data_IF_107670957496
#
_entry.id   IF_107670957496
#
_cell.length_a   1.000
_cell.length_b   1.000
_cell.length_c   1.000
_cell.angle_alpha   90.00
_cell.angle_beta   90.00
_cell.angle_gamma   90.00
#
_symmetry.space_group_name_H-M   'P 1'
#
loop_
_entity.id
_entity.type
_entity.pdbx_description
1 polymer ?
#
# COMPACT_ATOMS: atom_id res chain seq x y z
N UNK A 1 6.84 1.83 27.63
CA UNK A 1 5.72 2.14 26.74
C UNK A 1 5.14 0.52 26.99
N UNK A 2 3.81 0.64 26.69
CA UNK A 2 3.12 -0.69 26.12
C UNK A 2 3.54 -1.46 24.68
N UNK A 3 3.16 -2.43 24.75
CA UNK A 3 3.18 -3.33 23.54
C UNK A 3 2.33 -2.95 22.54
N UNK A 4 2.05 -3.10 21.05
CA UNK A 4 1.53 -2.48 20.20
C UNK A 4 1.13 -4.26 19.41
N UNK A 5 0.31 -4.79 19.13
CA UNK A 5 0.21 -5.80 18.23
C UNK A 5 -0.67 -5.71 17.09
N UNK A 6 -0.40 -6.35 15.50
CA UNK A 6 -1.18 -6.53 14.87
C UNK A 6 -2.22 -7.89 14.84
N UNK A 7 -3.05 -7.70 15.02
CA UNK A 7 -4.67 -8.93 15.22
C UNK A 7 -4.71 -9.05 14.20
N UNK A 8 -5.23 -9.13 13.25
CA UNK A 8 -5.79 -9.53 11.88
C UNK A 8 -5.60 -8.16 10.94
N UNK A 9 -5.48 -8.29 9.73
CA UNK A 9 -5.44 -7.70 8.38
C UNK A 9 -6.12 -7.77 6.92
N UNK A 10 -7.39 -7.36 6.47
CA UNK A 10 -8.08 -7.89 5.49
C UNK A 10 -8.23 -6.42 4.05
N UNK A 11 -8.04 -6.67 3.59
CA UNK A 11 -7.97 -5.97 1.96
C UNK A 11 -9.67 -6.67 0.99
N UNK A 12 -10.28 -5.21 0.07
CA UNK A 12 -10.27 -6.25 -1.09
C UNK A 12 -9.21 -6.46 -1.73
N UNK A 13 -9.73 -6.86 -3.03
CA UNK A 13 -9.17 -7.54 -3.96
C UNK A 13 -8.54 -5.90 -4.62
N UNK A 14 -7.54 -5.79 -5.49
CA UNK A 14 -7.53 -4.74 -6.13
C UNK A 14 -7.78 -4.68 -7.44
N UNK A 15 -8.74 -3.60 -8.13
CA UNK A 15 -9.38 -3.38 -9.04
C UNK A 15 -8.68 -2.85 -10.33
N UNK A 16 -8.66 -3.15 -11.38
CA UNK A 16 -7.49 -1.69 -12.35
C UNK A 16 -8.24 -0.71 -12.60
N UNK A 17 -7.80 0.82 -12.18
CA UNK A 17 -8.79 1.99 -12.20
C UNK A 17 -9.45 1.83 -14.08
N UNK A 18 -10.21 2.86 -14.06
CA UNK A 18 -11.30 2.94 -14.91
C UNK A 18 -11.87 1.86 -15.64
N UNK A 19 -11.74 0.63 -15.24
CA UNK A 19 -12.04 -0.78 -16.16
C UNK A 19 -11.78 -1.78 -15.61
N UNK A 20 -11.30 -1.86 -14.26
CA UNK A 20 -11.74 -2.72 -13.15
C UNK A 20 -13.16 -2.61 -12.35
N UNK A 21 -12.80 -3.82 -11.41
CA UNK A 21 -14.25 -3.79 -10.38
C UNK A 21 -14.85 -2.77 -9.91
N UNK A 22 -14.32 -2.52 -9.51
CA UNK A 22 -14.51 -0.66 -8.50
C UNK A 22 -14.71 0.18 -9.23
N UNK A 23 -14.56 0.10 -10.49
CA UNK A 23 -14.54 1.91 -11.23
C UNK A 23 -15.72 2.58 -11.17
N UNK A 24 -16.84 2.78 -10.11
CA UNK A 24 -17.90 2.91 -9.71
C UNK A 24 -17.64 3.33 -7.98
N UNK A 25 -17.62 1.79 -7.49
CA UNK A 25 -17.01 1.88 -6.36
C UNK A 25 -16.59 3.20 -4.89
N UNK A 26 -17.49 3.19 -4.32
CA UNK A 26 -16.48 4.59 -3.42
C UNK A 26 -15.73 3.95 -2.03
N UNK A 27 -14.58 4.68 -1.91
CA UNK A 27 -13.85 4.53 -1.23
C UNK A 27 -14.36 3.84 0.36
N UNK A 28 -15.06 4.56 0.58
CA UNK A 28 -15.69 4.61 1.74
C UNK A 28 -16.76 3.61 2.45
N UNK A 29 -17.73 3.21 1.16
CA UNK A 29 -18.11 1.82 0.98
C UNK A 29 -16.92 0.55 1.47
N UNK A 30 -16.30 0.78 0.24
CA UNK A 30 -14.77 -0.27 0.42
C UNK A 30 -14.49 -0.65 1.64
N UNK A 31 -13.73 0.72 2.15
CA UNK A 31 -13.45 0.37 3.79
C UNK A 31 -14.58 -0.17 4.40
N UNK A 32 -16.55 0.55 4.59
CA UNK A 32 -16.96 -0.45 5.75
C UNK A 32 -17.24 -1.83 5.46
N UNK A 33 -17.37 -2.27 4.26
CA UNK A 33 -17.33 -3.58 3.75
C UNK A 33 -15.87 -4.26 4.54
N UNK A 34 -15.15 -3.86 4.42
CA UNK A 34 -14.12 -4.72 4.78
C UNK A 34 -13.59 -4.22 6.60
N UNK A 35 -14.12 -3.19 7.00
CA UNK A 35 -14.37 -3.05 8.71
C UNK A 35 -15.26 -4.24 9.44
N UNK A 36 -16.91 -3.97 8.35
CA UNK A 36 -17.30 -4.89 8.82
C UNK A 36 -16.87 -6.95 9.16
N UNK A 37 -16.08 -7.08 7.08
CA UNK A 37 -15.65 -8.41 7.96
C UNK A 37 -14.82 -8.83 8.75
N UNK A 38 -13.74 -7.31 9.08
CA UNK A 38 -12.95 -7.66 10.33
C UNK A 38 -13.70 -8.32 11.37
N UNK A 39 -14.86 -7.30 11.84
CA UNK A 39 -15.69 -7.64 13.25
C UNK A 39 -16.03 -9.27 12.77
N UNK A 40 -16.64 -9.37 11.80
CA UNK A 40 -16.86 -10.86 11.87
C UNK A 40 -15.94 -11.61 11.88
N UNK A 41 -14.94 -11.60 11.19
CA UNK A 41 -13.84 -12.67 11.91
C UNK A 41 -13.34 -12.70 13.17
N UNK A 42 -13.54 -11.61 13.76
CA UNK A 42 -13.10 -11.55 15.18
C UNK A 42 -14.28 -11.44 16.28
N UNK A 43 -14.96 -12.52 16.35
CA UNK A 43 -16.53 -12.46 17.41
C UNK A 43 -16.43 -11.88 18.52
N UNK A 44 -15.11 -12.58 18.91
CA UNK A 44 -14.89 -12.19 20.35
C UNK A 44 -14.27 -10.87 20.67
N UNK A 45 -14.21 -10.09 19.85
CA UNK A 45 -14.09 -8.48 19.66
C UNK A 45 -15.68 -7.71 19.43
N UNK A 46 -16.08 -7.27 20.62
CA UNK A 46 -17.25 -6.34 20.74
C UNK A 46 -16.89 -4.78 19.64
N UNK A 47 -17.97 -4.64 18.65
CA UNK A 47 -17.46 -3.38 18.03
C UNK A 47 -17.14 -2.00 19.07
N UNK A 48 -18.20 -2.05 20.15
CA UNK A 48 -17.66 -1.04 20.80
C UNK A 48 -16.42 -0.99 21.69
N UNK A 49 -15.16 -2.05 21.52
CA UNK A 49 -14.09 -1.98 21.82
C UNK A 49 -13.36 -1.30 20.86
N UNK A 50 -13.99 -0.97 19.61
CA UNK A 50 -12.91 -0.34 18.63
C UNK A 50 -13.42 1.24 18.82
N UNK A 51 -12.14 2.08 19.60
CA UNK A 51 -12.42 3.21 20.02
C UNK A 51 -12.14 4.32 18.85
N UNK A 52 -11.20 4.23 17.92
CA UNK A 52 -10.96 5.49 16.93
C UNK A 52 -10.90 4.33 15.35
N UNK A 53 -10.97 4.94 14.31
CA UNK A 53 -10.47 3.85 13.03
C UNK A 53 -9.17 5.67 12.41
N UNK A 54 -8.55 5.02 12.05
CA UNK A 54 -7.87 5.93 11.40
C UNK A 54 -7.29 5.52 10.11
N UNK A 55 -7.55 6.31 8.64
CA UNK A 55 -7.73 5.79 7.18
C UNK A 55 -6.93 6.89 6.54
N UNK A 56 -5.87 5.89 6.05
CA UNK A 56 -5.45 6.81 4.90
C UNK A 56 -5.57 6.78 3.58
N UNK A 57 -5.23 7.87 2.84
CA UNK A 57 -5.75 8.36 1.90
C UNK A 57 -4.89 9.67 0.67
N UNK A 58 -4.25 9.02 -0.42
CA UNK A 58 -3.14 9.76 -1.11
C UNK A 58 -3.65 11.18 -1.55
N UNK A 59 -5.10 10.58 -2.19
CA UNK A 59 -5.48 11.93 -2.73
C UNK A 59 -6.78 12.08 -1.99
N UNK A 60 -7.10 12.89 -0.70
CA UNK A 60 -8.32 13.13 -0.63
C UNK A 60 -9.02 13.94 -0.46
N UNK A 61 -9.69 13.84 -2.01
CA UNK A 61 -10.68 14.88 -3.01
C UNK A 61 -11.64 13.90 -3.52
N UNK A 62 -12.38 14.44 -4.19
CA UNK A 62 -13.74 13.78 -4.65
C UNK A 62 -14.80 13.13 -3.99
N UNK A 63 -14.95 11.71 -4.60
CA UNK A 63 -15.81 10.79 -4.26
C UNK A 63 -14.86 10.44 -2.63
N UNK A 64 -13.01 10.62 -2.32
CA UNK A 64 -12.68 10.44 -1.48
C UNK A 64 -12.21 11.16 -0.31
N UNK A 65 -12.61 12.69 -0.89
CA UNK A 65 -12.61 14.08 0.09
C UNK A 65 -13.37 13.67 1.10
N UNK A 66 -13.44 14.93 1.79
CA UNK A 66 -14.32 15.13 3.33
C UNK A 66 -12.87 14.33 4.33
N UNK A 67 -13.67 14.02 5.08
CA UNK A 67 -13.06 12.39 6.19
C UNK A 67 -13.41 11.06 6.14
N UNK A 68 -12.86 10.44 4.88
CA UNK A 68 -13.44 9.22 4.46
C UNK A 68 -13.46 8.33 5.80
N UNK A 69 -12.39 8.21 6.68
CA UNK A 69 -12.18 7.26 8.30
C UNK A 69 -13.84 7.51 8.57
N UNK A 70 -13.91 9.03 9.18
CA UNK A 70 -15.45 8.96 9.69
C UNK A 70 -16.91 8.17 8.93
N UNK A 71 -16.50 8.75 7.89
CA UNK A 71 -17.66 8.15 6.73
C UNK A 71 -17.76 6.54 6.88
N UNK A 72 -16.64 5.93 6.69
CA UNK A 72 -16.41 4.41 6.70
C UNK A 72 -16.97 4.03 8.02
N UNK A 73 -16.88 4.63 9.16
CA UNK A 73 -16.89 4.17 10.60
C UNK A 73 -18.51 4.29 11.14
N UNK A 74 -19.06 5.33 9.96
CA UNK A 74 -20.52 5.70 10.21
C UNK A 74 -21.23 4.18 9.22
N UNK A 75 -20.60 3.88 8.03
CA UNK A 75 -21.57 3.32 7.19
C UNK A 75 -21.53 1.84 7.88
N UNK A 76 -20.78 1.28 8.40
CA UNK A 76 -19.86 0.11 8.90
C UNK A 76 -21.17 -0.20 10.37
N UNK A 77 -20.52 -1.46 10.87
CA UNK A 77 -20.77 -2.16 12.21
C UNK A 77 -20.41 -1.56 13.12
N UNK A 78 -19.81 -0.28 12.74
CA UNK A 78 -19.06 0.28 14.39
C UNK A 78 -20.13 1.34 14.73
N UNK A 79 -20.04 1.10 16.14
CA UNK A 79 -21.02 2.14 16.88
C UNK A 79 -20.35 3.70 16.62
N UNK A 80 -21.75 4.21 16.65
CA UNK A 80 -21.67 6.36 15.99
C UNK A 80 -20.63 6.45 17.32
N UNK A 81 -20.39 6.07 18.23
CA UNK A 81 -19.53 6.21 18.96
C UNK A 81 -18.14 6.63 18.47
N UNK A 82 -17.82 5.60 18.28
CA UNK A 82 -16.37 5.27 16.88
C UNK A 82 -15.52 6.14 16.58
N UNK A 83 -14.26 6.76 16.95
CA UNK A 83 -14.09 8.01 16.13
C UNK A 83 -13.85 8.00 14.72
N UNK A 84 -13.23 8.56 13.90
CA UNK A 84 -12.25 8.58 12.93
C UNK A 84 -12.10 9.53 11.75
N UNK A 85 -10.44 9.12 11.65
CA UNK A 85 -9.87 10.27 10.49
C UNK A 85 -9.55 10.06 9.95
N UNK A 86 -8.78 10.70 8.83
CA UNK A 86 -8.34 10.40 7.48
C UNK A 86 -6.77 11.23 7.64
N UNK A 87 -6.03 10.35 7.19
CA UNK A 87 -4.27 11.15 7.15
C UNK A 87 -3.90 11.06 5.61
N UNK A 88 -3.15 11.75 5.21
CA UNK A 88 -2.39 11.70 4.28
C UNK A 88 -1.29 11.41 4.38
N UNK A 89 -0.03 10.94 3.31
CA UNK A 89 1.73 10.41 3.44
C UNK A 89 1.43 9.82 1.87
N UNK A 90 0.79 10.63 1.37
CA UNK A 90 0.70 9.59 -0.19
C UNK A 90 0.72 8.12 -0.43
N UNK A 91 1.57 7.73 -1.07
CA UNK A 91 2.00 6.17 -0.80
C UNK A 91 2.01 5.60 0.34
N UNK A 92 1.97 6.08 1.51
CA UNK A 92 2.44 5.52 2.47
C UNK A 92 1.29 5.74 3.58
N UNK A 93 0.47 5.99 3.41
CA UNK A 93 -0.84 6.45 4.14
C UNK A 93 -1.19 5.70 5.06
N UNK A 94 -1.69 4.44 4.12
CA UNK A 94 -2.03 3.50 4.92
C UNK A 94 -0.97 2.82 6.28
N UNK A 95 0.16 2.70 6.36
CA UNK A 95 0.96 2.33 6.83
C UNK A 95 1.64 3.91 7.69
N UNK A 96 1.19 4.72 7.98
CA UNK A 96 1.17 5.39 8.53
C UNK A 96 -0.01 6.00 9.50
N UNK A 97 -1.45 5.68 8.94
CA UNK A 97 -2.30 5.58 9.75
C UNK A 97 -2.11 4.31 10.82
N UNK A 98 -1.61 3.04 10.48
CA UNK A 98 -1.14 1.83 11.77
C UNK A 98 0.03 2.67 12.41
N UNK A 99 0.85 3.49 12.39
CA UNK A 99 2.07 4.13 13.06
C UNK A 99 1.30 4.87 14.52
N UNK A 100 0.51 5.57 13.88
CA UNK A 100 -0.41 6.68 14.05
C UNK A 100 -1.12 6.08 15.62
N UNK A 101 -2.13 4.81 15.07
CA UNK A 101 -3.02 4.01 15.72
C UNK A 101 -2.06 3.61 16.96
N UNK A 102 -0.44 3.09 16.42
CA UNK A 102 0.04 2.04 17.45
C UNK A 102 1.26 3.07 18.14
N UNK A 103 1.37 4.61 17.92
CA UNK A 103 1.89 5.22 18.54
C UNK A 103 0.48 6.13 19.98
N UNK A 104 -0.44 6.50 19.54
CA UNK A 104 -1.53 6.77 20.26
C UNK A 104 -1.58 5.20 21.17
N UNK A 105 -1.78 4.08 21.19
CA UNK A 105 -1.88 2.60 22.06
C UNK A 105 -0.89 3.13 22.97
N UNK A 106 0.67 2.93 22.56
CA UNK A 106 1.54 2.91 23.62
C UNK A 106 1.42 4.41 23.95
N UNK A 107 1.03 5.45 23.73
CA UNK A 107 1.18 6.39 24.99
C UNK A 107 -0.52 6.44 26.15
N UNK A 108 -1.10 5.49 25.89
CA UNK A 108 -1.93 4.66 26.55
C UNK A 108 -3.59 5.83 26.29
N UNK A 109 -3.30 6.03 25.06
CA UNK A 109 -4.75 6.82 24.53
C UNK A 109 -6.17 6.14 24.17
N UNK A 110 -5.33 4.83 23.47
CA UNK A 110 -6.46 3.53 22.86
C UNK A 110 -5.98 2.25 23.63
N UNK A 111 -6.92 1.32 23.35
CA UNK A 111 -6.94 0.46 23.59
C UNK A 111 -6.91 -0.70 22.52
N UNK A 112 -7.83 -0.17 21.40
CA UNK A 112 -8.15 -1.10 19.93
C UNK A 112 -8.57 0.21 19.25
N UNK A 113 -7.65 0.14 18.12
CA UNK A 113 -7.78 1.07 16.49
C UNK A 113 -7.95 0.17 15.21
N UNK A 114 -8.46 0.26 14.32
CA UNK A 114 -8.74 -0.07 13.13
C UNK A 114 -8.17 0.66 12.33
N UNK A 115 -6.83 1.16 11.82
CA UNK A 115 -6.02 1.72 10.90
C UNK A 115 -5.98 1.18 9.94
N UNK A 116 -5.98 1.72 8.48
CA UNK A 116 -5.43 1.48 7.05
C UNK A 116 -5.73 2.45 6.04
N UNK A 117 -6.41 1.93 4.72
CA UNK A 117 -6.74 3.37 4.35
C UNK A 117 -7.23 3.07 2.59
N UNK A 118 -7.74 3.73 2.10
CA UNK A 118 -8.65 3.65 0.76
C UNK A 118 -7.79 4.76 -0.30
N UNK A 119 -7.76 3.80 -2.09
CA UNK A 119 -8.01 4.66 -2.72
C UNK A 119 -8.62 4.10 -4.14
N UNK A 120 -9.78 5.20 -4.68
CA UNK A 120 -9.99 5.10 -5.84
C UNK A 120 -9.69 5.98 -7.02
N UNK A 121 -8.78 5.34 -7.59
CA UNK A 121 -8.02 6.28 -8.82
C UNK A 121 -9.21 6.64 -9.90
N UNK A 122 -10.13 6.06 -10.10
CA UNK A 122 -11.70 5.95 -10.93
C UNK A 122 -12.17 6.96 -10.51
N UNK A 123 -12.59 6.89 -9.53
CA UNK A 123 -13.73 8.28 -9.17
C UNK A 123 -12.53 9.43 -8.60
N UNK A 124 -10.89 9.48 -8.76
CA UNK A 124 -10.69 10.42 -7.91
C UNK A 124 -11.16 11.64 -9.14
N UNK A 125 -11.31 13.05 -8.44
CA UNK A 125 -11.50 14.27 -9.68
C UNK A 125 -10.34 15.38 -8.57
N UNK A 126 -9.42 15.36 -9.50
CA UNK A 126 -8.27 16.57 -8.39
C UNK A 126 -9.03 17.76 -8.87
N UNK A 127 -9.22 18.68 -7.94
CA UNK A 127 -9.40 20.03 -8.11
C UNK A 127 -7.93 20.59 -8.15
N UNK A 128 -7.25 21.18 -9.78
CA UNK A 128 -6.22 21.49 -10.13
C UNK A 128 -6.04 23.63 -10.06
N UNK A 129 -7.09 23.58 -9.51
CA UNK A 129 -7.24 25.35 -9.09
C UNK A 129 -6.94 25.87 -7.94
N UNK A 130 -5.70 26.45 -7.95
CA UNK A 130 -5.08 27.06 -6.65
C UNK A 130 -3.82 26.17 -6.77
N UNK A 131 -3.52 24.77 -7.55
CA UNK A 131 -2.93 23.70 -6.98
C UNK A 131 -1.54 23.96 -6.96
N UNK A 132 -0.97 24.66 -7.92
CA UNK A 132 0.48 25.15 -7.33
C UNK A 132 0.67 26.13 -7.06
N UNK A 133 1.85 25.98 -6.29
CA UNK A 133 2.54 27.22 -5.60
C UNK A 133 3.62 27.87 -6.06
N UNK A 134 3.68 29.09 -6.44
CA UNK A 134 4.25 29.48 -7.30
C UNK A 134 5.50 29.53 -7.10
N UNK A 135 5.94 29.92 -5.34
CA UNK A 135 7.08 30.30 -5.34
C UNK A 135 7.80 28.64 -4.87
N UNK A 136 6.97 27.99 -4.56
CA UNK A 136 7.56 26.16 -4.47
C UNK A 136 8.09 25.82 -6.05
N UNK A 137 7.26 25.91 -6.43
CA UNK A 137 7.81 25.09 -8.23
C UNK A 137 9.12 26.24 -8.51
N UNK A 138 8.91 27.27 -8.41
CA UNK A 138 10.08 28.29 -8.44
C UNK A 138 11.75 27.59 -7.30
N UNK A 139 11.67 27.60 -6.39
CA UNK A 139 12.55 27.06 -5.36
C UNK A 139 13.00 25.57 -5.01
N UNK A 140 12.00 25.12 -5.58
CA UNK A 140 11.74 23.37 -5.62
C UNK A 140 11.02 22.74 -6.67
N UNK A 141 11.63 22.81 -8.32
CA UNK A 141 11.17 22.40 -9.60
C UNK A 141 10.48 21.19 -9.58
N UNK A 142 11.17 19.94 -8.45
CA UNK A 142 11.09 18.43 -8.65
C UNK A 142 9.46 18.16 -8.45
N UNK A 143 8.91 19.07 -7.25
CA UNK A 143 7.81 19.06 -6.13
C UNK A 143 6.61 18.91 -7.31
N UNK A 144 6.37 18.97 -8.16
CA UNK A 144 5.16 19.08 -8.59
C UNK A 144 5.57 18.11 -10.05
N UNK A 145 6.35 17.37 -10.34
CA UNK A 145 6.80 16.16 -11.14
C UNK A 145 5.73 15.12 -11.16
N UNK A 146 5.14 14.53 -12.35
CA UNK A 146 4.44 13.53 -12.40
C UNK A 146 5.84 12.68 -12.20
N UNK A 147 4.97 11.21 -11.06
CA UNK A 147 6.11 10.50 -10.55
C UNK A 147 6.57 9.62 -11.16
N UNK A 148 6.46 9.28 -12.99
CA UNK A 148 7.09 8.59 -13.35
C UNK A 148 8.44 9.67 -14.23
N UNK A 149 8.27 10.92 -14.25
CA UNK A 149 9.33 11.59 -14.50
C UNK A 149 10.23 11.67 -13.15
N UNK A 150 10.10 11.75 -11.93
CA UNK A 150 11.04 11.04 -11.14
C UNK A 150 11.50 9.67 -11.42
N UNK A 151 10.91 9.10 -11.34
CA UNK A 151 11.87 7.55 -11.67
C UNK A 151 12.42 7.66 -12.57
N UNK A 152 12.36 8.50 -14.14
CA UNK A 152 13.00 8.75 -14.95
C UNK A 152 14.65 9.47 -14.86
N UNK A 153 14.37 10.04 -14.17
CA UNK A 153 15.39 11.11 -12.87
C UNK A 153 16.56 10.06 -12.65
N UNK A 154 15.52 9.35 -11.18
CA UNK A 154 16.35 7.99 -11.10
C UNK A 154 17.22 7.05 -11.74
N UNK A 155 16.48 6.70 -13.03
CA UNK A 155 17.23 5.62 -14.26
C UNK A 155 18.41 6.28 -14.61
N UNK A 156 18.39 7.60 -14.90
CA UNK A 156 19.67 8.45 -15.41
C UNK A 156 20.39 8.81 -14.54
N UNK A 157 20.04 9.32 -13.37
CA UNK A 157 20.84 9.87 -12.05
C UNK A 157 21.58 8.80 -11.74
N UNK A 158 21.49 7.47 -11.40
CA UNK A 158 21.84 6.48 -10.86
C UNK A 158 22.17 5.10 -11.67
N UNK A 159 22.14 5.43 -13.35
CA UNK A 159 22.61 4.46 -14.57
C UNK A 159 21.93 3.24 -14.21
N UNK A 160 20.24 2.93 -14.05
CA UNK A 160 19.57 1.74 -14.00
C UNK A 160 18.84 1.15 -14.91
N UNK A 161 19.38 0.39 -16.04
CA UNK A 161 19.22 0.29 -17.48
C UNK A 161 17.98 -0.05 -17.40
N UNK A 162 17.31 0.01 -18.45
CA UNK A 162 16.04 -0.52 -19.03
C UNK A 162 15.53 -2.07 -18.95
N UNK A 163 16.46 -3.01 -19.22
CA UNK A 163 16.53 -4.17 -19.29
C UNK A 163 16.77 -4.53 -17.35
N UNK A 164 17.44 -4.48 -16.87
CA UNK A 164 17.40 -4.25 -15.25
C UNK A 164 15.78 -3.94 -14.53
N UNK A 165 15.49 -2.83 -15.14
CA UNK A 165 13.67 -2.66 -14.68
C UNK A 165 12.82 -3.48 -14.79
N UNK A 166 12.79 -4.01 -16.76
CA UNK A 166 11.94 -5.02 -17.01
C UNK A 166 12.06 -6.48 -16.31
N UNK A 167 13.64 -7.06 -16.14
CA UNK A 167 13.74 -8.24 -16.17
C UNK A 167 13.13 -8.07 -13.95
N UNK A 168 13.04 -7.32 -13.22
CA UNK A 168 12.57 -6.83 -12.27
C UNK A 168 11.01 -6.81 -12.47
N UNK A 169 10.13 -6.15 -13.19
CA UNK A 169 8.90 -6.50 -13.47
C UNK A 169 8.44 -7.96 -13.65
N UNK A 170 9.22 -8.34 -14.75
CA UNK A 170 8.56 -9.99 -15.24
C UNK A 170 8.84 -10.39 -13.79
N UNK A 171 9.54 -10.73 -13.17
CA UNK A 171 10.08 -11.37 -11.70
C UNK A 171 8.70 -10.77 -11.13
N UNK A 172 8.26 -9.38 -10.52
CA UNK A 172 7.01 -9.27 -9.81
C UNK A 172 5.85 -10.08 -10.73
N UNK A 173 5.21 -10.03 -11.97
CA UNK A 173 4.31 -10.91 -12.52
C UNK A 173 4.55 -12.28 -12.29
N UNK A 174 5.75 -12.70 -12.28
CA UNK A 174 5.54 -14.16 -12.28
C UNK A 174 5.51 -15.06 -10.64
N UNK A 175 5.65 -14.20 -9.55
CA UNK A 175 5.42 -14.26 -8.06
C UNK A 175 4.22 -13.56 -7.75
N UNK A 176 3.53 -12.99 -8.18
CA UNK A 176 1.78 -12.85 -8.44
C UNK A 176 1.05 -13.91 -9.21
N UNK A 177 1.78 -14.23 -10.03
CA UNK A 177 0.59 -15.39 -10.31
C UNK A 177 1.19 -16.38 -9.99
N UNK A 178 2.14 -16.86 -9.12
CA UNK A 178 2.03 -18.33 -8.33
C UNK A 178 2.00 -18.03 -6.83
N UNK A 179 2.05 -16.93 -6.45
CA UNK A 179 1.16 -16.51 -5.44
C UNK A 179 -0.49 -16.58 -5.32
N UNK A 180 -1.36 -16.19 -6.42
CA UNK A 180 -2.51 -16.30 -6.71
C UNK A 180 -2.81 -17.40 -6.66
N UNK A 181 -1.79 -18.68 -7.44
CA UNK A 181 -2.58 -19.38 -7.83
C UNK A 181 -2.11 -20.62 -6.62
N UNK A 182 -0.79 -20.46 -5.50
CA UNK A 182 -1.14 -21.15 -4.35
C UNK A 182 -1.95 -20.51 -3.59
N UNK A 183 -2.84 -19.90 -3.76
CA UNK A 183 -3.95 -19.05 -2.27
C UNK A 183 -2.73 -18.18 -1.37
N UNK A 184 -2.01 -17.63 -1.30
CA UNK A 184 -0.75 -17.38 -0.72
C UNK A 184 -1.81 -15.69 -0.19
N UNK A 185 -2.76 -14.90 -0.87
CA UNK A 185 -3.69 -14.12 -0.61
C UNK A 185 -5.01 -14.55 -0.06
N UNK A 186 -5.37 -15.73 -0.39
CA UNK A 186 -6.78 -16.16 0.52
C UNK A 186 -7.70 -15.29 1.78
N UNK A 187 -6.41 -15.26 2.82
CA UNK A 187 -6.73 -15.46 4.05
C UNK A 187 -6.76 -13.63 4.11
N UNK A 188 -6.19 -12.88 3.24
CA UNK A 188 -6.78 -11.36 3.40
C UNK A 188 -7.13 -10.86 2.62
N UNK A 189 -7.61 -11.75 1.39
CA UNK A 189 -9.14 -10.91 0.61
C UNK A 189 -10.27 -11.34 0.96
N UNK A 190 -10.96 -10.35 0.86
CA UNK A 190 -12.40 -10.00 1.18
C UNK A 190 -13.28 -9.61 -0.58
N UNK A 191 -13.72 -11.17 -0.77
CA UNK A 191 -14.61 -10.61 -1.43
C UNK A 191 -16.04 -9.84 -1.60
N UNK A 192 -15.91 -8.61 -2.01
CA UNK A 192 -16.81 -7.75 -2.63
C UNK A 192 -17.79 -7.52 -3.77
N UNK A 193 -19.11 -7.93 -3.08
CA UNK A 193 -20.50 -7.59 -4.52
C UNK A 193 -20.13 -6.01 -4.79
N UNK A 194 -19.96 -5.74 -6.07
CA UNK A 194 -20.30 -4.10 -6.56
C UNK A 194 -20.77 -4.29 -7.87
N UNK A 195 -21.23 -3.14 -8.63
CA UNK A 195 -21.82 -2.14 -9.96
C UNK A 195 -20.17 -2.03 -10.47
N UNK A 196 -20.45 -2.55 -12.13
CA UNK A 196 -18.86 -2.18 -12.74
C UNK A 196 -19.27 -1.24 -13.78
N UNK A 197 -18.84 -0.61 -14.79
CA UNK A 197 -19.23 0.41 -15.65
C UNK A 197 -18.63 -0.41 -16.80
N UNK A 198 -18.93 -1.29 -17.36
CA UNK A 198 -18.59 -1.45 -18.69
C UNK A 198 -18.34 -0.92 -20.04
N UNK A 199 -17.35 -0.81 -21.10
CA UNK A 199 -17.55 0.48 -21.65
C UNK A 199 -17.02 -0.26 -22.80
N UNK A 200 -17.83 -0.16 -24.26
CA UNK A 200 -17.37 -0.89 -25.09
C UNK A 200 -16.61 0.26 -26.28
N UNK A 201 -15.69 -0.25 -26.80
CA UNK A 201 -14.43 0.28 -26.98
C UNK A 201 -14.77 1.27 -28.00
N UNK A 202 -15.18 0.44 -28.95
CA UNK A 202 -15.52 0.62 -30.27
C UNK A 202 -16.65 1.71 -30.32
N UNK A 203 -17.96 1.05 -29.96
CA UNK A 203 -18.93 1.98 -29.59
C UNK A 203 -19.00 3.48 -29.10
N UNK A 204 -18.38 3.33 -27.63
CA UNK A 204 -18.40 4.12 -26.67
C UNK A 204 -19.61 4.06 -25.89
N UNK A 205 -20.42 2.80 -25.98
CA UNK A 205 -21.41 2.65 -25.15
C UNK A 205 -21.43 2.35 -24.07
N UNK A 206 -22.00 2.15 -22.73
CA UNK A 206 -21.65 1.83 -21.66
C UNK A 206 -22.77 1.17 -21.03
N UNK A 207 -22.80 0.35 -20.41
CA UNK A 207 -23.87 -0.52 -19.22
C UNK A 207 -22.95 -0.87 -17.63
N UNK A 208 -24.38 -0.92 -16.84
CA UNK A 208 -23.89 -1.41 -15.68
C UNK A 208 -23.87 -2.67 -15.61
N UNK A 209 -22.94 -3.30 -14.67
CA UNK A 209 -23.30 -5.08 -14.80
C UNK A 209 -23.08 -5.21 -13.47
N UNK A 210 -23.54 -6.25 -12.67
CA UNK A 210 -23.29 -6.63 -11.47
C UNK A 210 -21.95 -7.65 -11.77
N UNK A 211 -20.38 -7.05 -10.60
CA UNK A 211 -19.60 -7.80 -10.51
C UNK A 211 -19.27 -8.19 -9.23
N UNK A 212 -18.13 -9.04 -8.85
CA UNK A 212 -17.99 -9.31 -7.93
C UNK A 212 -15.92 -8.91 -8.04
N UNK A 213 -15.34 -8.65 -6.97
CA UNK A 213 -14.23 -8.36 -7.22
C UNK A 213 -13.87 -9.52 -5.72
N UNK A 214 -13.38 -10.35 -6.34
CA UNK A 214 -12.36 -11.90 -5.57
C UNK A 214 -10.83 -11.95 -5.27
N UNK A 215 -10.54 -11.33 -6.21
CA UNK A 215 -8.87 -10.93 -6.63
C UNK A 215 -8.27 -9.94 -6.47
N UNK A 216 -6.61 -9.79 -7.04
CA UNK A 216 -6.26 -8.96 -7.75
C UNK A 216 -6.21 -8.73 -9.41
N UNK A 217 -6.65 -7.92 -9.63
CA UNK A 217 -6.91 -7.95 -11.24
C UNK A 217 -6.22 -7.31 -11.98
N UNK A 218 -4.77 -7.04 -11.78
CA UNK A 218 -3.71 -6.65 -12.15
C UNK A 218 -3.08 -7.73 -12.91
N UNK A 219 -2.92 -8.45 -12.16
CA UNK A 219 -1.74 -9.39 -12.94
C UNK A 219 -1.70 -10.12 -13.97
N UNK A 220 -0.44 -10.10 -14.61
CA UNK A 220 -0.74 -10.44 -16.11
C UNK A 220 0.32 -11.98 -16.03
N UNK A 221 0.08 -13.13 -16.14
CA UNK A 221 1.18 -14.60 -15.56
C UNK A 221 1.88 -14.76 -17.21
N UNK A 222 0.77 -14.23 -18.13
CA UNK A 222 1.46 -14.33 -19.79
C UNK A 222 2.51 -13.24 -20.13
N UNK A 223 3.22 -12.35 -19.09
CA UNK A 223 3.85 -11.95 -19.42
C UNK A 223 5.57 -12.43 -19.76
N UNK A 224 5.90 -12.19 -20.86
CA UNK A 224 7.60 -12.14 -20.81
C UNK A 224 8.58 -11.34 -21.29
N UNK A 225 9.63 -11.30 -21.22
CA UNK A 225 10.91 -9.76 -21.50
C UNK A 225 10.51 -9.67 -22.67
N UNK A 226 10.45 -10.08 -23.64
CA UNK A 226 10.09 -9.38 -24.82
C UNK A 226 9.05 -8.85 -25.18
N UNK A 227 8.28 -8.99 -24.64
CA UNK A 227 6.95 -8.42 -24.40
C UNK A 227 6.79 -7.32 -23.72
N UNK A 228 7.67 -7.41 -22.68
CA UNK A 228 8.18 -5.90 -21.92
C UNK A 228 8.61 -4.84 -22.36
N UNK A 229 10.22 -5.15 -23.40
CA UNK A 229 10.96 -4.84 -24.12
C UNK A 229 10.20 -3.95 -25.29
N UNK A 230 9.42 -4.58 -25.64
CA UNK A 230 8.97 -4.21 -27.19
C UNK A 230 8.07 -2.87 -26.54
N UNK A 231 7.63 -2.33 -25.24
CA UNK A 231 6.90 -0.96 -24.68
C UNK A 231 7.80 0.06 -24.66
N UNK A 232 6.92 1.31 -24.98
CA UNK A 232 7.69 2.69 -25.58
C UNK A 232 7.96 3.19 -24.07
N UNK A 233 8.72 4.27 -23.89
CA UNK A 233 8.87 4.67 -22.96
C UNK A 233 7.61 5.79 -22.63
N UNK A 234 6.78 5.69 -21.40
CA UNK A 234 5.82 6.90 -21.51
C UNK A 234 6.01 8.19 -21.09
N UNK A 235 6.99 8.48 -19.99
CA UNK A 235 7.13 9.96 -19.39
C UNK A 235 8.36 10.53 -20.50
N UNK A 236 9.40 9.96 -20.78
CA UNK A 236 10.03 10.51 -22.10
C UNK A 236 10.38 9.60 -22.93
N UNK A 237 9.55 10.16 -24.28
CA UNK A 237 9.56 8.70 -25.40
C UNK A 237 10.67 8.63 -26.39
N UNK A 238 11.69 9.69 -26.14
CA UNK A 238 12.64 9.40 -26.83
C UNK A 238 13.99 8.80 -25.96
N UNK A 239 14.28 9.33 -24.69
CA UNK A 239 15.26 8.58 -24.20
C UNK A 239 15.00 8.11 -22.57
N UNK A 240 13.75 7.69 -22.43
CA UNK A 240 12.94 7.02 -21.34
C UNK A 240 13.49 5.61 -20.96
N UNK A 241 13.13 5.21 -20.05
CA UNK A 241 13.57 3.86 -19.75
C UNK A 241 11.59 3.34 -18.61
N UNK A 242 11.14 4.47 -18.33
CA UNK A 242 10.19 3.70 -17.53
C UNK A 242 8.60 3.59 -18.60
N UNK A 243 8.51 2.54 -18.51
CA UNK A 243 7.04 1.98 -19.22
C UNK A 243 5.87 1.37 -18.29
N UNK A 244 4.30 1.28 -18.94
CA UNK A 244 3.35 1.08 -18.57
C UNK A 244 3.61 -0.66 -17.78
N UNK A 245 4.87 -1.25 -18.61
CA UNK A 245 4.82 -2.89 -18.05
C UNK A 245 5.85 -2.90 -16.89
N UNK A 246 6.55 -1.50 -16.66
CA UNK A 246 7.80 -1.25 -15.27
C UNK A 246 7.16 -0.55 -14.37
N UNK A 247 6.09 0.01 -14.47
CA UNK A 247 5.56 1.00 -13.43
C UNK A 247 4.48 0.02 -12.89
N UNK A 248 3.98 0.76 -11.40
CA UNK A 248 2.67 0.08 -11.00
C UNK A 248 1.70 0.34 -11.21
N UNK A 249 -0.02 -0.47 -11.44
CA UNK A 249 -0.60 -0.64 -12.34
C UNK A 249 -1.33 0.47 -11.11
N UNK A 250 -2.02 1.54 -11.67
CA UNK A 250 -3.51 2.36 -11.34
C UNK A 250 -4.27 1.40 -10.68
N UNK A 251 -4.77 1.60 -10.03
CA UNK A 251 -5.67 0.41 -9.26
C UNK A 251 -6.39 1.32 -8.06
N UNK A 252 -7.68 0.81 -7.62
CA UNK A 252 -8.72 0.84 -6.93
C UNK A 252 -8.56 -0.12 -5.84
N UNK A 253 -9.09 0.09 -4.29
CA UNK A 253 -9.06 -0.76 -3.13
C UNK A 253 -8.95 -0.57 -1.90
N UNK A 254 -9.11 -1.27 -1.10
CA UNK A 254 -8.85 -0.50 0.83
C UNK A 254 -8.36 -2.13 1.16
N UNK A 255 -7.67 -1.51 2.44
CA UNK A 255 -6.92 -2.17 3.34
C UNK A 255 -7.55 -1.55 4.60
N UNK A 256 -7.66 -2.88 5.52
CA UNK A 256 -7.79 -2.56 7.26
C UNK A 256 -7.11 -3.25 8.07
N UNK A 257 -5.78 -3.11 8.99
CA UNK A 257 -5.62 -3.81 10.01
C UNK A 257 -6.20 -3.49 11.62
N UNK A 258 -6.57 -4.62 12.25
CA UNK A 258 -6.47 -4.36 13.86
C UNK A 258 -5.33 -4.08 14.88
N UNK A 259 -5.22 -2.64 15.05
CA UNK A 259 -4.45 -2.52 15.99
C UNK A 259 -4.78 -2.66 17.41
N UNK A 260 -3.70 -3.24 18.21
CA UNK A 260 -4.51 -3.04 19.36
C UNK A 260 -3.07 -3.62 20.61
N UNK A 261 -3.62 -2.76 22.16
CA UNK A 261 -2.53 -2.77 22.95
C UNK A 261 -2.54 -4.76 23.37
N UNK A 262 -1.25 -5.14 23.36
CA UNK A 262 -1.04 -6.85 23.50
C UNK A 262 -1.87 -6.99 24.78
N UNK A 263 -2.19 -6.16 25.94
CA UNK A 263 -2.93 -6.82 27.31
C UNK A 263 -4.21 -6.61 26.41
N UNK A 264 -5.00 -6.48 25.63
CA UNK A 264 -6.52 -6.01 25.48
C UNK A 264 -6.61 -7.04 24.47
N UNK A 265 -5.68 -7.49 23.65
CA UNK A 265 -5.42 -8.66 22.88
C UNK A 265 -5.85 -10.04 23.22
N UNK A 266 -4.93 -10.06 24.73
CA UNK A 266 -4.93 -11.15 25.64
C UNK A 266 -6.42 -11.29 26.30
N UNK A 267 -7.05 -10.26 27.15
CA UNK A 267 -8.01 -9.91 27.62
C UNK A 267 -9.42 -10.44 26.71
N UNK A 268 -9.15 -10.15 25.58
CA UNK A 268 -10.08 -10.53 24.54
C UNK A 268 -9.62 -12.28 23.82
N UNK A 269 -8.94 -12.39 24.26
CA UNK A 269 -8.42 -14.10 23.86
C UNK A 269 -7.98 -14.05 22.89
N UNK A 270 -7.99 -12.77 21.93
CA UNK A 270 -7.48 -12.44 20.33
C UNK A 270 -5.76 -13.06 20.49
N UNK A 271 -5.49 -13.77 18.92
CA UNK A 271 -3.83 -14.43 18.29
C UNK A 271 -3.47 -12.87 17.70
N UNK A 272 -2.39 -12.24 18.37
CA UNK A 272 -1.94 -11.72 17.25
C UNK A 272 -0.79 -12.03 16.00
N UNK A 273 -0.84 -11.64 14.88
CA UNK A 273 -0.08 -12.26 13.87
C UNK A 273 1.82 -11.56 14.20
N UNK A 274 1.54 -10.10 14.33
CA UNK A 274 2.83 -9.68 14.71
C UNK A 274 2.63 -8.45 15.98
N UNK A 275 3.86 -8.26 16.26
CA UNK A 275 4.36 -6.59 17.05
C UNK A 275 4.41 -5.85 16.10
N UNK A 276 3.48 -4.53 16.05
CA UNK A 276 4.67 -3.11 15.27
C UNK A 276 5.77 -2.82 16.94
N UNK A 277 6.90 -2.48 15.71
CA UNK A 277 8.43 -2.01 16.44
C UNK A 277 8.01 -0.83 16.93
N UNK A 278 8.20 -0.57 15.16
CA UNK A 278 8.11 1.40 14.94
C UNK A 278 8.51 1.07 13.59
N UNK A 279 8.56 3.03 13.07
CA UNK A 279 8.29 3.55 11.91
C UNK A 279 8.92 4.60 11.96
N UNK A 280 9.51 4.80 11.26
CA UNK A 280 10.12 6.18 10.37
C UNK A 280 10.25 6.86 9.27
N UNK A 281 10.29 8.06 8.91
CA UNK A 281 10.03 8.78 7.49
C UNK A 281 11.43 9.61 7.38
N UNK A 282 12.10 9.87 6.28
CA UNK A 282 12.64 10.65 6.02
C UNK A 282 12.25 11.50 4.79
N UNK A 283 12.37 12.55 4.25
CA UNK A 283 12.96 13.41 3.31
C UNK A 283 13.89 13.10 2.49
N UNK A 284 13.82 13.15 1.10
CA UNK A 284 14.83 13.34 0.19
C UNK A 284 14.30 14.74 -1.21
N UNK A 285 15.28 14.58 -1.77
CA UNK A 285 14.91 15.41 -3.07
C UNK A 285 13.68 15.24 -3.63
N UNK A 286 12.94 16.02 -3.80
CA UNK A 286 11.61 16.02 -4.42
C UNK A 286 11.49 15.32 -5.90
N UNK A 287 12.75 15.28 -7.15
CA UNK A 287 12.96 14.53 -8.37
C UNK A 287 13.27 13.73 -8.09
N UNK A 288 14.17 12.96 -7.24
CA UNK A 288 13.95 11.75 -7.08
C UNK A 288 13.60 10.78 -5.96
N UNK A 289 12.12 11.19 -5.79
CA UNK A 289 11.35 10.16 -4.43
C UNK A 289 11.55 8.93 -4.19
N UNK A 290 12.23 8.31 -5.57
CA UNK A 290 12.02 6.76 -5.70
C UNK A 290 13.09 6.46 -4.94
N UNK A 291 14.25 7.00 -4.59
CA UNK A 291 15.05 6.48 -3.52
C UNK A 291 14.97 7.24 -1.82
N UNK A 292 13.53 7.56 -1.60
CA UNK A 292 13.28 7.67 -0.16
C UNK A 292 13.93 6.38 0.48
N UNK A 293 13.50 5.41 0.08
CA UNK A 293 14.00 4.14 1.26
C UNK A 293 15.27 4.11 1.82
N UNK A 294 16.27 4.73 0.55
CA UNK A 294 17.75 5.00 1.10
C UNK A 294 18.23 5.71 1.94
N UNK A 295 16.98 6.53 2.64
CA UNK A 295 17.17 7.28 3.75
C UNK A 295 16.29 6.75 5.43
N UNK A 296 15.14 6.15 4.94
CA UNK A 296 14.67 6.34 6.23
C UNK A 296 14.62 4.23 6.73
N UNK A 297 15.05 3.45 5.26
CA UNK A 297 15.61 2.04 6.27
C UNK A 297 16.87 2.12 7.07
N UNK A 298 17.62 2.97 6.70
CA UNK A 298 19.00 2.52 7.54
C UNK A 298 18.73 3.45 9.11
N UNK A 299 17.98 4.78 9.18
CA UNK A 299 17.33 5.24 10.08
C UNK A 299 16.38 4.08 10.68
N UNK A 300 15.68 3.56 10.53
CA UNK A 300 14.91 2.79 11.06
C UNK A 300 15.26 1.40 11.50
N UNK A 301 16.36 0.86 10.94
CA UNK A 301 17.38 -0.09 11.38
C UNK A 301 18.50 0.26 12.69
N UNK A 302 19.21 1.65 12.70
CA UNK A 302 19.83 2.61 13.85
C UNK A 302 18.98 2.54 14.70
N UNK A 303 17.65 2.95 14.79
CA UNK A 303 16.98 2.79 15.99
C UNK A 303 16.50 1.65 16.66
N UNK A 304 16.93 0.45 15.94
CA UNK A 304 16.73 -0.69 16.77
C UNK A 304 18.03 -1.60 16.77
N UNK A 305 18.99 -1.04 16.47
CA UNK A 305 20.47 -1.63 16.43
C UNK A 305 20.47 -2.71 15.23
N UNK A 306 19.93 -2.77 14.38
CA UNK A 306 19.77 -3.70 13.24
C UNK A 306 20.48 -3.36 12.16
N UNK A 307 20.88 -4.33 11.59
CA UNK A 307 21.64 -4.30 10.09
C UNK A 307 20.61 -4.97 9.13
N UNK A 308 20.91 -4.93 7.70
CA UNK A 308 19.84 -5.57 6.56
C UNK A 308 19.63 -7.20 6.54
N UNK A 309 21.15 -7.63 7.28
CA UNK A 309 21.22 -9.20 7.20
C UNK A 309 20.27 -9.27 8.45
N UNK A 310 19.76 -9.00 9.11
CA UNK A 310 18.81 -9.36 10.40
C UNK A 310 17.58 -9.00 9.97
N UNK A 311 16.90 -8.55 8.91
CA UNK A 311 15.76 -8.99 8.01
C UNK A 311 15.22 -10.04 7.48
N UNK A 312 14.36 -10.48 7.79
CA UNK A 312 14.12 -11.74 6.83
C UNK A 312 13.66 -11.34 5.78
N UNK A 313 12.16 -10.58 5.91
CA UNK A 313 11.40 -10.59 4.90
C UNK A 313 11.18 -9.11 4.46
N UNK A 314 11.48 -8.88 3.43
CA UNK A 314 11.12 -7.29 2.79
C UNK A 314 9.70 -7.15 2.04
N UNK A 315 9.18 -6.34 2.35
CA UNK A 315 8.39 -5.24 1.45
C UNK A 315 8.30 -3.95 1.33
N UNK A 316 9.13 -4.04 -0.37
CA UNK A 316 9.51 -2.68 -0.84
C UNK A 316 8.62 -2.46 -1.80
N UNK A 317 7.60 -1.40 -1.90
CA UNK A 317 6.91 -0.73 -2.85
C UNK A 317 7.42 -0.86 -4.10
N UNK A 318 6.22 -1.31 -5.29
CA UNK A 318 7.09 -1.28 -6.50
C UNK A 318 6.17 -0.27 -7.12
N UNK A 319 6.70 1.07 -6.53
CA UNK A 319 6.07 1.92 -7.76
C UNK A 319 6.54 2.30 -8.98
N UNK A 320 7.75 2.18 -9.26
CA UNK A 320 8.43 1.86 -10.25
C UNK A 320 9.46 0.41 -10.66
N UNK A 321 9.77 -0.29 -11.13
CA UNK A 321 11.10 -1.13 -11.08
C UNK A 321 12.23 -0.28 -10.81
N UNK A 322 12.46 0.82 -11.74
CA UNK A 322 13.60 1.72 -11.66
C UNK A 322 14.29 1.83 -9.90
N UNK A 323 13.15 2.18 -9.00
CA UNK A 323 13.64 2.83 -7.48
C UNK A 323 13.73 1.39 -6.30
N UNK A 324 12.83 0.17 -7.06
CA UNK A 324 12.83 -0.84 -6.34
C UNK A 324 14.64 -1.65 -6.82
N UNK A 325 15.00 -1.21 -8.16
CA UNK A 325 16.56 -1.76 -7.92
C UNK A 325 17.40 -1.18 -7.54
N UNK A 326 16.99 0.06 -7.74
CA UNK A 326 18.27 1.31 -6.96
C UNK A 326 18.27 0.80 -5.41
N UNK A 327 16.71 0.90 -4.33
CA UNK A 327 16.95 0.63 -3.42
C UNK A 327 17.21 -0.61 -2.95
N UNK A 328 16.94 -1.76 -3.75
CA UNK A 328 17.86 -3.29 -3.32
C UNK A 328 18.97 -3.05 -3.54
N UNK A 329 19.35 -2.72 -4.62
CA UNK A 329 21.31 -2.35 -4.52
C UNK A 329 21.78 -1.83 -3.85
N UNK A 330 21.32 -0.71 -3.51
CA UNK A 330 22.16 0.56 -2.46
C UNK A 330 22.02 0.09 -1.02
N UNK A 331 20.93 -0.78 -0.80
CA UNK A 331 20.51 -1.36 0.93
C UNK A 331 21.32 -2.52 0.99
N UNK A 332 21.82 -3.33 -0.11
CA UNK A 332 21.88 -4.46 -0.29
C UNK A 332 21.10 -5.51 0.10
N UNK A 333 19.66 -5.21 -0.39
CA UNK A 333 18.86 -6.25 0.10
C UNK A 333 18.60 -7.58 -0.44
N UNK A 334 18.96 -8.68 0.21
CA UNK A 334 19.00 -10.21 -1.16
C UNK A 334 17.43 -10.24 -1.73
N UNK A 335 17.43 -10.93 -3.10
CA UNK A 335 16.33 -11.02 -4.15
C UNK A 335 15.14 -11.91 -3.23
N UNK A 336 16.04 -12.90 -2.61
CA UNK A 336 15.39 -13.98 -1.97
C UNK A 336 14.52 -13.92 -0.59
N UNK A 337 14.79 -12.77 -0.48
CA UNK A 337 13.75 -11.54 0.60
C UNK A 337 13.21 -10.62 0.22
N UNK A 338 13.14 -10.32 -0.83
CA UNK A 338 12.19 -9.08 -1.21
C UNK A 338 11.15 -9.83 -2.04
N UNK A 339 9.74 -8.86 -1.51
CA UNK A 339 8.61 -9.30 -2.57
C UNK A 339 8.00 -10.38 -2.80
N UNK A 340 8.49 -11.33 -1.76
CA UNK A 340 8.46 -12.97 -2.37
C UNK A 340 6.95 -13.19 -3.12
N UNK A 341 5.93 -12.72 -3.02
CA UNK A 341 4.61 -12.77 -3.44
C UNK A 341 4.57 -11.78 -4.65
N UNK A 342 5.46 -11.06 -5.47
CA UNK A 342 5.19 -9.91 -6.15
C UNK A 342 4.77 -8.35 -5.23
N UNK A 343 4.81 -7.88 -6.08
CA UNK A 343 4.42 -6.10 -5.75
C UNK A 343 3.22 -5.37 -6.40
N UNK A 344 3.20 -3.96 -6.40
CA UNK A 344 2.32 -3.16 -6.89
C UNK A 344 2.84 -3.03 -8.44
N UNK A 345 3.78 -3.52 -9.04
CA UNK A 345 3.64 -3.72 -10.59
C UNK A 345 2.52 -4.74 -11.06
N UNK A 346 2.28 -5.78 -10.65
CA UNK A 346 1.66 -6.72 -10.98
C UNK A 346 -0.06 -7.17 -10.28
N UNK A 347 0.30 -6.55 -8.83
CA UNK A 347 -0.83 -6.43 -8.18
C UNK A 347 -1.89 -4.87 -8.09
N UNK A 348 -0.79 -4.12 -8.40
CA UNK A 348 -1.91 -2.30 -8.27
C UNK A 348 -1.13 -1.94 -6.60
N UNK A 349 -1.51 -0.45 -7.35
CA UNK A 349 -0.94 0.44 -6.15
C UNK A 349 -2.05 1.48 -5.92
N UNK A 350 -3.10 1.74 -5.08
CA UNK A 350 -3.78 2.20 -4.63
C UNK A 350 -3.24 3.16 -3.66
N UNK A 351 -2.64 4.26 -3.44
CA UNK A 351 -2.13 4.97 -2.65
C UNK A 351 -2.36 4.99 -1.37
N UNK A 352 -3.62 5.12 -0.90
CA UNK A 352 -3.77 5.28 0.27
C UNK A 352 -3.94 3.68 1.01
N UNK A 353 -4.28 2.86 0.46
CA UNK A 353 -4.53 1.55 0.98
C UNK A 353 -2.78 0.61 1.17
N UNK A 354 -2.09 0.93 0.04
CA UNK A 354 -1.02 0.05 -0.34
C UNK A 354 0.03 -0.72 0.77
N UNK A 355 0.39 0.72 1.79
CA UNK A 355 0.97 0.40 2.70
C UNK A 355 0.40 -0.80 3.95
N UNK A 356 -0.92 -0.78 4.31
CA UNK A 356 -1.48 -1.13 5.32
C UNK A 356 -1.38 -2.46 4.69
N UNK A 357 -1.94 -2.73 3.51
CA UNK A 357 -1.99 -4.35 2.18
C UNK A 357 -0.49 -4.69 2.89
N UNK A 358 0.49 -4.05 2.66
CA UNK A 358 1.62 -4.86 2.94
C UNK A 358 2.20 -4.88 4.44
N UNK A 359 1.76 -4.27 5.06
CA UNK A 359 1.61 -4.51 6.48
C UNK A 359 0.85 -5.55 7.09
N UNK A 360 -0.14 -6.09 6.59
CA UNK A 360 -0.85 -7.65 6.64
C UNK A 360 -0.35 -8.63 5.78
N UNK A 361 0.28 -8.28 4.90
CA UNK A 361 0.57 -9.79 3.68
C UNK A 361 1.75 -9.85 4.67
N UNK A 362 2.94 -8.90 4.84
CA UNK A 362 4.29 -9.45 5.39
C UNK A 362 4.28 -9.82 7.15
N UNK A 363 3.20 -9.61 7.92
CA UNK A 363 2.87 -10.07 9.33
C UNK A 363 2.14 -11.48 9.13
N UNK A 364 1.21 -12.26 7.78
CA UNK A 364 1.32 -13.23 7.90
C UNK A 364 2.36 -14.12 7.08
N UNK A 365 3.31 -13.46 6.04
CA UNK A 365 4.24 -14.53 6.02
C UNK A 365 5.18 -14.57 6.48
N UNK A 366 5.61 -13.72 7.79
CA UNK A 366 6.05 -13.80 9.36
C UNK A 366 5.44 -14.98 9.96
N UNK A 367 4.66 -15.51 10.01
CA UNK A 367 4.03 -16.43 10.44
C UNK A 367 4.11 -17.89 9.23
N UNK A 368 3.77 -17.60 8.04
CA UNK A 368 3.53 -18.94 7.68
C UNK A 368 5.10 -19.22 7.32
N UNK A 369 6.53 -18.64 7.00
CA UNK A 369 7.61 -19.17 6.96
C UNK A 369 7.98 -19.12 8.11
N UNK A 370 7.40 -19.05 9.25
CA UNK A 370 8.74 -19.11 10.32
C UNK A 370 9.87 -18.16 10.54
N UNK A 371 9.13 -16.87 10.35
CA UNK A 371 10.49 -15.94 10.18
C UNK A 371 10.07 -14.84 11.04
N UNK A 372 10.86 -14.00 11.66
CA UNK A 372 10.82 -13.20 12.88
C UNK A 372 10.50 -11.78 12.43
N UNK A 373 11.63 -11.60 11.68
CA UNK A 373 11.69 -9.77 11.30
C UNK A 373 11.17 -9.47 10.07
N UNK A 374 10.45 -8.63 10.14
CA UNK A 374 10.29 -8.36 8.38
C UNK A 374 9.95 -6.78 8.50
N UNK A 375 10.36 -5.98 7.45
CA UNK A 375 10.50 -4.88 6.89
C UNK A 375 9.04 -4.41 5.78
N UNK A 376 8.22 -3.30 6.22
CA UNK A 376 7.66 -2.63 4.95
C UNK A 376 8.45 -1.54 4.55
N UNK A 377 8.52 -0.88 3.54
CA UNK A 377 9.31 0.23 3.22
C UNK A 377 8.93 0.85 1.99
N UNK A 378 8.29 2.16 1.47
CA UNK A 378 8.00 2.49 0.48
C UNK A 378 9.08 4.14 -0.27
N UNK A 379 9.21 4.64 -1.27
CA UNK A 379 9.10 5.90 -1.82
C UNK A 379 7.51 6.80 -1.80
N UNK A 380 7.87 8.17 -1.39
CA UNK A 380 7.03 8.50 -1.20
C UNK A 380 6.65 10.12 -2.06
N UNK A 381 5.91 10.43 -2.90
CA UNK A 381 5.50 11.45 -3.19
C UNK A 381 5.65 12.44 -2.36
N UNK A 382 6.62 13.75 -2.86
CA UNK A 382 7.00 14.97 -2.39
C UNK A 382 8.55 14.56 -1.72
N UNK A 383 9.22 13.64 -2.10
CA UNK A 383 10.49 13.44 -2.27
C UNK A 383 10.59 13.05 -0.17
N UNK A 384 10.22 11.29 -0.02
CA UNK A 384 9.93 10.74 1.29
C UNK A 384 10.65 9.93 0.97
N UNK A 385 10.88 8.96 2.11
CA UNK A 385 10.91 7.68 2.23
C UNK A 385 9.79 7.57 3.90
N UNK A 386 9.59 6.13 4.18
CA UNK A 386 8.77 5.28 4.85
C UNK A 386 9.68 3.98 5.33
N UNK A 387 9.24 3.84 6.26
CA UNK A 387 10.08 2.35 6.52
C UNK A 387 8.97 1.89 8.32
N UNK A 388 8.61 1.04 8.36
CA UNK A 388 8.50 -0.07 9.32
C UNK A 388 8.70 -1.27 9.50
N UNK A 389 8.78 -1.56 11.03
CA UNK A 389 9.08 -2.49 11.14
C UNK A 389 8.77 -3.45 11.69
N UNK A 390 8.50 -4.86 11.88
CA UNK A 390 7.42 -5.83 12.48
C UNK A 390 8.28 -7.00 13.05
N UNK A 391 7.65 -7.46 14.07
CA UNK A 391 7.89 -9.01 14.23
C UNK A 391 7.35 -9.81 14.73
N UNK A 392 6.87 -11.12 14.15
CA UNK A 392 6.15 -12.25 14.30
C UNK A 392 5.65 -12.28 15.99
N UNK A 393 4.93 -12.19 15.92
CA UNK A 393 4.36 -12.57 17.41
C UNK A 393 4.53 -14.43 17.46
N UNK A 394 4.44 -14.54 19.15
CA UNK A 394 5.16 -15.94 19.35
C UNK A 394 3.74 -17.11 19.36
N UNK A 395 3.85 -18.02 18.88
CA UNK A 395 2.87 -18.78 18.55
C UNK A 395 2.45 -19.89 20.38
#
# INVERSE_FOLDING_TARGET
MRNVVIVDSVRTGLAKSHRGGFNMTRPDEMLAHIIDAMLDRNPDMPPEAVEDIIMGCGNPEGAQGHNIGRNAAVLSKLPMTTGGTTVNRYCSSGMQSISMAASQIMAGCYDTVIAGGAETISMMNMNMDNFVNERLAEEVPGIYFPMGMTAEVVAKRYDVSREAQDEYAFESQMRTAAAQQSGAYDDEIIPMETKMLLTNKETGDSKEVEYTVDKDECNRPETTLEGLASLKPVFDPENGSVTAGNSSQLSDGASVTLVMSEDKAKELGLKPLAYFRGFTTMGCEPDEMGIGPDYSVPKLLKNYNMSVEDIDIWELNEAFAVQVVYCRDKLGIPMDKLNLDGGSISIGHPFGMTGSRQVGHIARQLNNMDKQFGVVTMCVGGGMGASGLFERYPS
#
